data_IF_308287521902
#
_entry.id   IF_308287521902
#
_cell.length_a   1.000
_cell.length_b   1.000
_cell.length_c   1.000
_cell.angle_alpha   90.00
_cell.angle_beta   90.00
_cell.angle_gamma   90.00
#
_symmetry.space_group_name_H-M   'P 1'
#
loop_
_entity.id
_entity.type
_entity.pdbx_description
1 polymer ?
#
# COMPACT_ATOMS: atom_id res chain seq x y z
N UNK A 1 -9.32 -16.55 13.96
CA UNK A 1 -10.17 -15.11 14.05
C UNK A 1 -9.03 -14.00 13.65
N UNK A 2 -9.80 -12.79 12.90
CA UNK A 2 -9.15 -11.83 12.78
C UNK A 2 -9.77 -10.84 14.04
N UNK A 3 -8.60 -10.24 14.18
CA UNK A 3 -8.91 -9.18 15.38
C UNK A 3 -8.80 -7.40 15.31
N UNK A 4 -9.92 -6.97 14.72
CA UNK A 4 -9.71 -5.48 14.17
C UNK A 4 -10.23 -4.59 15.32
N UNK A 5 -9.22 -3.32 15.18
CA UNK A 5 -9.30 -2.14 16.56
C UNK A 5 -9.27 -0.96 15.45
N UNK A 6 -9.92 -0.07 16.15
CA UNK A 6 -10.80 1.05 15.82
C UNK A 6 -9.88 2.26 16.04
N UNK A 7 -8.60 2.86 15.66
CA UNK A 7 -8.10 3.56 15.61
C UNK A 7 -8.50 5.04 15.53
N UNK A 8 -7.68 6.53 15.83
CA UNK A 8 -8.06 8.02 15.23
C UNK A 8 -9.07 8.92 16.32
N UNK A 9 -9.55 9.88 15.50
CA UNK A 9 -10.36 10.68 16.31
C UNK A 9 -11.22 11.29 14.92
N UNK A 10 -12.59 11.78 15.40
CA UNK A 10 -13.32 12.34 14.48
C UNK A 10 -13.47 11.36 13.17
N UNK A 11 -13.00 12.03 12.14
CA UNK A 11 -13.13 11.80 10.29
C UNK A 11 -12.11 11.03 10.31
N UNK A 12 -10.80 10.71 11.15
CA UNK A 12 -9.88 10.08 10.84
C UNK A 12 -9.92 8.97 11.04
N UNK A 13 -11.00 8.20 11.81
CA UNK A 13 -10.80 7.09 12.58
C UNK A 13 -10.60 6.06 11.23
N UNK A 14 -10.21 5.06 11.30
CA UNK A 14 -10.03 3.93 10.27
C UNK A 14 -9.73 2.72 11.14
N UNK A 15 -9.92 1.20 10.60
CA UNK A 15 -9.86 -0.40 11.17
C UNK A 15 -8.37 -0.26 11.16
N UNK A 16 -7.51 -0.85 11.82
CA UNK A 16 -6.21 -2.04 11.75
C UNK A 16 -6.84 -3.48 11.47
N UNK A 17 -6.82 -4.11 10.95
CA UNK A 17 -6.09 -5.34 10.83
C UNK A 17 -5.32 -6.10 11.43
N UNK A 18 -5.44 -7.31 12.12
CA UNK A 18 -4.47 -8.20 12.82
C UNK A 18 -5.15 -9.67 12.55
N UNK A 19 -4.31 -10.39 11.38
CA UNK A 19 -4.70 -12.14 11.33
C UNK A 19 -3.63 -12.54 10.70
N UNK A 20 -3.74 -13.73 10.59
CA UNK A 20 -2.52 -14.45 9.82
C UNK A 20 -2.33 -14.11 8.40
N UNK A 21 -3.34 -14.36 7.57
CA UNK A 21 -3.69 -13.19 6.08
C UNK A 21 -3.97 -12.37 6.70
N UNK A 22 -3.54 -11.13 6.60
CA UNK A 22 -4.22 -9.74 6.65
C UNK A 22 -4.79 -9.46 5.34
N UNK A 23 -3.69 -9.84 4.44
CA UNK A 23 -3.65 -9.23 2.54
C UNK A 23 -4.59 -9.52 1.75
N UNK A 24 -5.74 -9.22 2.14
CA UNK A 24 -7.18 -9.98 1.37
C UNK A 24 -7.83 -9.17 0.21
N UNK A 25 -8.39 -8.94 -0.62
CA UNK A 25 -9.01 -8.27 -1.61
C UNK A 25 -10.26 -7.63 -0.42
N UNK A 26 -10.61 -8.38 0.07
CA UNK A 26 -11.72 -7.64 0.94
C UNK A 26 -11.49 -6.72 1.90
N UNK A 27 -10.26 -6.34 2.54
CA UNK A 27 -9.51 -5.74 3.77
C UNK A 27 -9.16 -4.62 2.82
N UNK A 28 -8.52 -4.92 1.72
CA UNK A 28 -7.65 -3.89 0.79
C UNK A 28 -8.77 -3.16 0.30
N UNK A 29 -9.67 -3.87 -0.24
CA UNK A 29 -10.56 -2.74 -0.95
C UNK A 29 -11.53 -2.26 -0.32
N UNK A 30 -11.93 -2.15 0.65
CA UNK A 30 -13.00 -1.51 1.76
C UNK A 30 -11.79 -0.38 1.95
N UNK A 31 -10.85 0.12 1.79
CA UNK A 31 -9.82 1.53 1.67
C UNK A 31 -9.93 2.04 -0.03
N UNK A 32 -10.07 1.19 -0.92
CA UNK A 32 -9.44 1.20 -2.01
C UNK A 32 -10.83 1.65 -3.10
N UNK A 33 -12.27 1.56 -2.55
CA UNK A 33 -13.59 1.19 -3.68
C UNK A 33 -13.08 2.51 -4.68
N UNK A 34 -13.20 3.60 -3.79
CA UNK A 34 -13.25 4.99 -4.87
C UNK A 34 -12.16 5.23 -6.01
N UNK A 35 -10.94 5.01 -5.96
CA UNK A 35 -10.18 4.83 -6.59
C UNK A 35 -9.48 4.02 -7.73
N UNK A 36 -9.23 4.26 -8.55
CA UNK A 36 -9.27 3.15 -9.90
C UNK A 36 -7.64 2.91 -10.09
N UNK A 37 -6.74 4.32 -9.98
CA UNK A 37 -5.51 3.56 -9.88
C UNK A 37 -4.53 3.74 -8.75
N UNK A 38 -3.65 2.85 -8.09
CA UNK A 38 -2.75 2.59 -7.09
C UNK A 38 -1.64 2.24 -7.24
N UNK A 39 -0.90 3.15 -6.66
CA UNK A 39 0.67 3.49 -6.41
C UNK A 39 1.43 2.83 -5.01
N UNK A 40 1.85 1.44 -4.97
CA UNK A 40 2.16 0.58 -3.88
C UNK A 40 3.90 1.65 -3.75
N UNK A 41 4.18 1.90 -2.47
CA UNK A 41 5.74 2.33 -2.58
C UNK A 41 5.98 1.02 -1.25
N UNK A 42 7.23 0.57 -1.56
CA UNK A 42 8.24 -0.36 -1.04
C UNK A 42 9.49 -0.23 -0.86
N UNK A 43 10.32 -0.62 0.27
CA UNK A 43 11.88 -0.67 -0.24
C UNK A 43 12.20 -2.06 -0.54
N UNK A 44 13.43 -2.09 -0.91
CA UNK A 44 14.13 -3.43 -1.46
C UNK A 44 14.18 -4.08 -0.44
N UNK A 45 13.95 -4.23 1.26
CA UNK A 45 14.31 -5.13 1.71
C UNK A 45 13.01 -5.72 2.38
N UNK A 46 11.68 -5.59 1.74
CA UNK A 46 10.47 -6.26 1.80
C UNK A 46 10.82 -7.44 0.93
N UNK A 47 10.98 -8.82 1.73
CA UNK A 47 10.52 -10.06 1.03
C UNK A 47 9.48 -10.17 -0.23
N UNK A 48 10.23 -10.30 -1.47
CA UNK A 48 9.25 -10.42 -2.59
C UNK A 48 8.13 -11.14 -2.66
N UNK A 49 8.31 -12.50 -1.45
CA UNK A 49 6.69 -13.02 -1.44
C UNK A 49 5.45 -11.96 -0.96
N UNK A 50 5.90 -11.31 -0.29
CA UNK A 50 4.77 -9.85 0.47
C UNK A 50 4.81 -9.08 -0.96
N UNK A 51 5.07 -8.72 -1.53
CA UNK A 51 5.14 -8.29 -2.61
C UNK A 51 4.06 -8.75 -3.73
N UNK A 52 4.34 -10.09 -3.97
CA UNK A 52 3.78 -10.59 -4.51
C UNK A 52 2.67 -11.20 -4.69
N UNK A 53 2.04 -11.43 -3.55
CA UNK A 53 1.06 -12.01 -2.78
C UNK A 53 0.10 -10.32 -2.42
N UNK A 54 0.73 -9.11 -2.40
CA UNK A 54 0.14 -7.83 -2.97
C UNK A 54 -0.48 -7.79 -3.93
N UNK A 55 0.24 -7.78 -5.07
CA UNK A 55 0.06 -8.08 -6.32
C UNK A 55 -0.95 -8.98 -6.79
N UNK A 56 -0.99 -10.17 -6.23
CA UNK A 56 -2.01 -11.16 -6.77
C UNK A 56 -2.57 -10.50 -6.09
N UNK A 57 -3.46 -10.27 -5.30
CA UNK A 57 -4.11 -9.76 -4.42
C UNK A 57 -5.10 -8.41 -5.11
N UNK A 58 -4.16 -7.50 -5.32
CA UNK A 58 -4.50 -6.39 -6.10
C UNK A 58 -5.13 -6.55 -7.53
N UNK A 59 -4.45 -7.89 -8.02
CA UNK A 59 -4.76 -8.01 -9.85
C UNK A 59 -6.10 -8.20 -9.50
N UNK A 60 -6.82 -9.22 -9.13
CA UNK A 60 -8.22 -9.42 -8.81
C UNK A 60 -9.31 -8.02 -8.45
N UNK A 61 -8.58 -6.61 -8.02
CA UNK A 61 -9.56 -5.84 -8.19
C UNK A 61 -9.80 -5.23 -9.76
N UNK A 62 -9.25 -5.46 -10.54
CA UNK A 62 -9.41 -4.69 -12.26
C UNK A 62 -8.88 -3.69 -12.06
N UNK A 63 -8.34 -2.45 -11.29
CA UNK A 63 -7.78 -1.42 -10.80
C UNK A 63 -6.52 -1.51 -11.69
N UNK A 64 -5.83 0.09 -11.68
CA UNK A 64 -4.63 0.05 -12.18
C UNK A 64 -3.50 -0.06 -11.14
N UNK A 65 -2.55 -0.66 -11.32
CA UNK A 65 -1.47 -0.86 -9.90
C UNK A 65 -0.28 -0.92 -10.84
N UNK A 66 0.33 0.42 -9.57
CA UNK A 66 2.31 0.39 -10.06
C UNK A 66 2.69 0.06 -8.66
N UNK A 67 3.85 -0.05 -9.13
CA UNK A 67 4.72 -0.14 -7.93
C UNK A 67 6.26 0.86 -7.95
N UNK A 68 6.63 1.05 -7.19
CA UNK A 68 7.69 1.89 -7.03
C UNK A 68 8.50 1.43 -5.66
N UNK A 69 9.76 1.02 -5.96
CA UNK A 69 10.47 0.55 -4.62
C UNK A 69 11.70 0.83 -4.90
N UNK A 70 11.84 1.95 -3.41
CA UNK A 70 12.75 2.79 -3.01
C UNK A 70 13.89 1.95 -2.79
N UNK A 71 14.91 2.22 -2.35
CA UNK A 71 16.18 1.54 -1.66
C UNK A 71 15.83 1.32 0.23
N UNK A 72 16.38 0.24 0.23
CA UNK A 72 16.03 0.36 2.25
C UNK A 72 17.15 0.91 3.25
N UNK A 73 16.48 1.56 4.20
CA UNK A 73 17.08 1.70 5.30
C UNK A 73 16.79 3.51 5.48
N UNK A 74 16.93 3.97 6.84
CA UNK A 74 16.70 5.42 6.94
C UNK A 74 17.33 6.74 6.00
N UNK A 75 18.20 6.33 5.52
CA UNK A 75 18.85 7.54 4.97
C UNK A 75 17.80 7.85 3.72
N UNK A 76 17.02 6.86 3.11
CA UNK A 76 16.04 6.96 2.21
C UNK A 76 14.60 7.85 2.56
N UNK A 77 14.46 7.82 3.85
CA UNK A 77 13.84 8.72 4.60
C UNK A 77 14.00 10.14 4.25
N UNK A 78 13.80 10.96 3.02
CA UNK A 78 14.40 12.32 2.95
C UNK A 78 13.70 12.85 1.86
N UNK A 79 13.61 14.06 1.83
CA UNK A 79 13.35 14.84 0.97
C UNK A 79 13.04 14.78 -0.65
N UNK A 80 14.69 14.20 -0.90
CA UNK A 80 14.96 14.30 -2.75
C UNK A 80 14.14 12.60 -2.74
N UNK A 81 13.99 11.89 -1.92
CA UNK A 81 13.06 10.56 -2.03
C UNK A 81 11.38 10.49 -2.09
N UNK A 82 11.19 12.02 -1.39
CA UNK A 82 9.41 12.55 -1.37
C UNK A 82 9.78 12.85 -2.83
N UNK A 83 10.12 13.69 -2.95
CA UNK A 83 10.38 14.30 -4.39
C UNK A 83 10.26 13.66 -5.97
N UNK A 84 11.00 12.41 -5.48
CA UNK A 84 10.92 11.71 -6.37
C UNK A 84 9.69 10.38 -6.75
N UNK A 85 9.22 10.63 -5.14
CA UNK A 85 7.57 9.48 -5.51
C UNK A 85 6.80 10.78 -5.84
N UNK A 86 6.45 11.66 -5.62
CA UNK A 86 5.94 12.90 -6.26
C UNK A 86 5.53 12.95 -8.20
N UNK A 87 6.92 12.95 -8.14
CA UNK A 87 7.62 13.16 -9.74
C UNK A 87 7.04 12.23 -10.12
N UNK A 88 7.17 10.90 -9.71
CA UNK A 88 6.59 9.16 -10.49
C UNK A 88 5.27 9.07 -9.98
N UNK A 89 4.35 10.26 -9.36
CA UNK A 89 3.35 10.33 -9.28
C UNK A 89 2.84 10.90 -10.53
N UNK A 90 3.11 11.83 -10.93
CA UNK A 90 2.93 13.12 -11.97
C UNK A 90 3.01 12.14 -12.96
N UNK A 91 3.97 11.29 -13.66
CA UNK A 91 4.41 10.87 -14.70
C UNK A 91 3.54 9.30 -14.95
N UNK A 92 2.41 8.85 -14.00
CA UNK A 92 1.76 7.99 -14.35
C UNK A 92 -0.11 8.14 -14.62
N UNK A 93 0.47 8.14 -15.95
CA UNK A 93 -0.78 8.02 -17.10
C UNK A 93 -2.39 6.78 -16.28
#
# INVERSE_FOLDING_TARGET
MAKIITVGKGLSKYNVVISKNAITQKNLMAGLKAKNKILVITDSGIPKLFINDLKNTLKKSKKKVYFYEIKEGEKSKSFSTYSKILSKLADLK
#
